data_IF_077520064375
#
_entry.id   IF_077520064375
#
_cell.length_a   1.000
_cell.length_b   1.000
_cell.length_c   1.000
_cell.angle_alpha   90.00
_cell.angle_beta   90.00
_cell.angle_gamma   90.00
#
_symmetry.space_group_name_H-M   'P 1'
#
loop_
_entity.id
_entity.type
_entity.pdbx_description
1 polymer ?
#
# COMPACT_ATOMS: atom_id res chain seq x y z
N UNK A 1 22.67 -21.08 -6.54
CA UNK A 1 22.80 -20.22 -6.12
C UNK A 1 23.70 -18.86 -7.14
N UNK A 2 22.73 -17.71 -6.84
CA UNK A 2 23.28 -16.53 -7.46
C UNK A 2 24.42 -16.24 -7.15
N UNK A 3 25.40 -16.03 -8.01
CA UNK A 3 27.21 -15.66 -8.15
C UNK A 3 27.43 -13.98 -8.17
N UNK A 4 27.33 -13.74 -7.04
CA UNK A 4 27.82 -12.35 -6.60
C UNK A 4 28.80 -12.03 -7.01
N UNK A 5 30.42 -12.52 -7.81
CA UNK A 5 31.38 -11.92 -8.34
C UNK A 5 31.23 -11.95 -9.19
N UNK A 6 30.66 -12.28 -10.34
CA UNK A 6 29.77 -12.03 -11.84
C UNK A 6 29.20 -10.63 -11.81
N UNK A 7 29.79 -9.56 -13.35
CA UNK A 7 29.11 -8.64 -13.64
C UNK A 7 28.09 -8.90 -14.54
N UNK A 8 26.94 -8.31 -14.17
CA UNK A 8 25.40 -7.93 -14.81
C UNK A 8 24.97 -7.21 -15.16
N UNK A 9 24.02 -7.05 -16.23
CA UNK A 9 24.16 -6.28 -17.20
C UNK A 9 22.63 -5.17 -15.96
N UNK A 10 22.12 -5.50 -15.72
CA UNK A 10 21.09 -5.11 -14.35
C UNK A 10 21.60 -5.72 -13.01
N UNK A 11 21.52 -4.75 -11.94
CA UNK A 11 20.82 -5.27 -10.99
C UNK A 11 19.97 -4.64 -10.36
N UNK A 12 19.09 -5.20 -9.53
CA UNK A 12 17.59 -5.09 -9.05
C UNK A 12 17.73 -5.26 -7.50
N UNK A 13 17.72 -4.28 -6.91
CA UNK A 13 17.23 -4.31 -5.43
C UNK A 13 15.87 -4.26 -4.87
N UNK A 14 15.45 -5.34 -4.20
CA UNK A 14 13.85 -5.44 -4.07
C UNK A 14 13.89 -6.64 -4.41
N UNK A 15 12.67 -7.49 -4.02
CA UNK A 15 11.91 -9.10 -4.75
C UNK A 15 10.60 -8.85 -4.70
N UNK A 16 10.01 -7.74 -4.72
CA UNK A 16 8.97 -7.22 -4.56
C UNK A 16 8.48 -7.67 -6.16
N UNK A 17 6.63 -6.67 -6.47
CA UNK A 17 6.02 -6.95 -7.44
C UNK A 17 7.22 -6.12 -8.51
N UNK A 18 7.53 -4.29 -8.29
CA UNK A 18 8.13 -3.86 -9.15
C UNK A 18 9.67 -4.64 -8.95
N UNK A 19 10.00 -5.05 -8.60
CA UNK A 19 11.67 -5.51 -8.90
C UNK A 19 11.51 -6.76 -9.68
N UNK A 20 9.99 -7.91 -9.82
CA UNK A 20 10.01 -8.84 -10.48
C UNK A 20 9.71 -8.67 -12.16
N UNK A 21 8.84 -7.55 -11.84
CA UNK A 21 8.57 -6.88 -13.20
C UNK A 21 9.46 -6.19 -13.83
N UNK A 22 10.62 -5.47 -13.19
CA UNK A 22 12.08 -5.25 -13.53
C UNK A 22 12.75 -6.11 -14.17
N UNK A 23 12.91 -6.99 -13.08
CA UNK A 23 13.81 -7.95 -13.94
C UNK A 23 13.40 -9.18 -14.97
N UNK A 24 12.41 -9.65 -14.93
CA UNK A 24 11.90 -10.29 -16.07
C UNK A 24 11.75 -9.58 -17.58
N UNK A 25 11.10 -8.07 -17.32
CA UNK A 25 11.43 -7.12 -18.91
C UNK A 25 12.90 -6.86 -19.32
N UNK A 26 13.56 -6.73 -18.23
CA UNK A 26 15.43 -6.90 -18.63
C UNK A 26 15.55 -8.23 -18.95
N UNK A 27 15.23 -9.35 -18.36
CA UNK A 27 15.67 -10.86 -19.07
C UNK A 27 15.26 -11.13 -20.44
N UNK A 28 13.69 -10.42 -20.63
CA UNK A 28 13.40 -10.57 -22.13
C UNK A 28 13.89 -9.78 -22.72
N UNK A 29 14.59 -8.83 -22.68
CA UNK A 29 15.02 -7.62 -23.36
C UNK A 29 16.83 -8.04 -23.63
N UNK A 30 16.83 -9.10 -23.06
CA UNK A 30 18.59 -10.46 -23.62
C UNK A 30 19.00 -10.16 -22.45
N UNK A 31 18.99 -9.16 -21.62
CA UNK A 31 20.36 -8.77 -20.38
C UNK A 31 20.33 -10.20 -19.53
N UNK A 32 21.55 -9.67 -18.83
CA UNK A 32 22.00 -10.98 -17.48
C UNK A 32 21.31 -9.55 -16.03
N UNK A 33 20.69 -10.46 -15.82
CA UNK A 33 20.05 -9.82 -14.12
C UNK A 33 20.28 -10.85 -12.87
N UNK A 34 20.53 -10.12 -11.80
CA UNK A 34 20.38 -9.94 -10.55
C UNK A 34 19.68 -9.36 -9.84
N UNK A 35 18.76 -10.16 -8.82
CA UNK A 35 18.01 -9.40 -8.23
C UNK A 35 18.47 -9.54 -6.67
N UNK A 36 18.71 -8.59 -5.93
CA UNK A 36 18.92 -8.95 -4.39
C UNK A 36 17.86 -8.83 -3.20
N UNK A 37 17.30 -9.77 -3.04
CA UNK A 37 16.00 -9.83 -2.14
C UNK A 37 16.88 -9.90 -0.26
N UNK A 38 16.36 -9.22 0.37
CA UNK A 38 16.81 -8.76 1.91
C UNK A 38 16.32 -10.12 2.88
N UNK A 39 14.98 -10.40 2.80
CA UNK A 39 14.24 -11.20 2.76
C UNK A 39 14.86 -12.86 2.80
N UNK A 40 14.89 -13.84 3.59
CA UNK A 40 14.69 -15.24 3.15
C UNK A 40 14.10 -15.59 2.48
N UNK A 41 14.64 -16.94 1.37
CA UNK A 41 13.24 -17.53 0.28
C UNK A 41 11.40 -17.57 0.72
N UNK A 42 11.70 -17.86 1.93
CA UNK A 42 10.14 -18.41 2.55
C UNK A 42 9.19 -16.91 2.70
N UNK A 43 10.24 -15.83 3.13
CA UNK A 43 9.39 -14.59 3.39
C UNK A 43 9.97 -13.17 2.24
N UNK A 44 10.30 -14.06 1.29
CA UNK A 44 10.23 -12.91 0.20
C UNK A 44 9.02 -11.89 -0.61
N UNK A 45 9.59 -10.80 -1.08
CA UNK A 45 8.41 -10.27 -1.94
C UNK A 45 7.86 -8.94 -1.35
N UNK A 46 8.71 -8.46 0.17
CA UNK A 46 8.25 -7.58 0.63
C UNK A 46 6.57 -6.72 0.96
N UNK A 47 6.02 -5.77 0.77
CA UNK A 47 5.00 -5.64 0.95
C UNK A 47 3.88 -6.18 0.15
N UNK A 48 4.25 -6.67 -1.05
CA UNK A 48 3.25 -7.04 -2.59
C UNK A 48 2.87 -8.23 -1.65
N UNK A 49 3.48 -9.18 -0.95
CA UNK A 49 2.65 -10.33 -0.24
C UNK A 49 1.34 -10.26 0.81
N UNK A 50 0.95 -8.74 0.90
CA UNK A 50 -0.03 -8.46 1.31
C UNK A 50 -1.18 -7.96 0.60
N UNK A 51 -0.81 -8.07 -0.46
CA UNK A 51 -1.91 -7.36 -1.53
C UNK A 51 -2.76 -8.04 -1.98
N UNK A 52 -4.02 -7.85 -2.38
CA UNK A 52 -5.36 -8.55 -3.22
C UNK A 52 -5.42 -8.32 -4.62
N UNK A 53 -5.28 -6.81 -4.89
CA UNK A 53 -5.59 -6.61 -5.77
C UNK A 53 -4.81 -5.78 -7.03
N UNK A 54 -5.20 -5.49 -8.04
CA UNK A 54 -4.66 -4.00 -8.76
C UNK A 54 -5.37 -3.56 -9.54
N UNK A 55 -5.04 -1.63 -9.77
CA UNK A 55 -5.84 -0.96 -10.45
C UNK A 55 -5.78 -0.70 -11.69
N UNK A 56 -6.23 -0.95 -12.71
CA UNK A 56 -5.88 -0.31 -14.18
C UNK A 56 -6.67 -0.07 -14.94
N UNK A 57 -6.28 0.94 -15.78
CA UNK A 57 -7.37 1.62 -16.81
C UNK A 57 -7.67 0.24 -17.71
N UNK A 58 -9.39 -0.04 -18.28
CA UNK A 58 -9.68 -0.84 -19.11
C UNK A 58 -10.82 -0.12 -20.13
N UNK A 59 -11.35 -0.43 -21.10
CA UNK A 59 -12.24 0.00 -22.09
C UNK A 59 -13.12 -0.88 -21.56
N UNK A 60 -13.28 -1.66 -21.37
CA UNK A 60 -14.79 -3.04 -21.18
C UNK A 60 -14.74 -3.92 -20.01
N UNK A 61 -15.43 -4.38 -20.10
CA UNK A 61 -16.06 -5.48 -18.99
C UNK A 61 -15.40 -6.91 -19.61
N UNK A 62 -14.71 -7.49 -18.40
CA UNK A 62 -14.13 -8.90 -18.29
C UNK A 62 -14.75 -9.77 -17.71
N UNK A 63 -14.09 -11.08 -17.83
CA UNK A 63 -14.60 -11.93 -16.75
C UNK A 63 -14.72 -11.44 -14.97
N UNK A 64 -13.63 -10.64 -15.05
CA UNK A 64 -13.36 -10.14 -13.47
C UNK A 64 -13.50 -9.36 -13.20
N UNK A 65 -13.85 -8.10 -14.35
CA UNK A 65 -14.61 -6.58 -14.35
C UNK A 65 -15.43 -6.90 -14.92
N UNK A 66 -16.23 -5.73 -13.95
CA UNK A 66 -18.11 -5.73 -14.40
C UNK A 66 -18.46 -4.82 -14.99
N UNK A 67 -17.03 -3.77 -15.72
CA UNK A 67 -17.87 -2.79 -17.03
C UNK A 67 -15.97 -1.92 -17.01
N UNK A 68 -16.40 -0.86 -18.07
CA UNK A 68 -14.92 0.05 -17.76
C UNK A 68 -14.62 1.02 -16.84
N UNK A 69 -13.59 1.13 -17.05
CA UNK A 69 -12.73 2.04 -16.46
C UNK A 69 -11.89 2.93 -17.24
N UNK A 70 -12.37 4.23 -17.95
CA UNK A 70 -11.22 4.38 -18.98
C UNK A 70 -10.24 5.44 -17.84
N UNK A 71 -9.24 5.49 -18.96
CA UNK A 71 -7.84 6.85 -18.18
C UNK A 71 -8.31 8.01 -17.62
N UNK A 72 -9.60 9.03 -18.34
CA UNK A 72 -9.78 9.99 -17.49
C UNK A 72 -10.51 9.91 -16.39
N UNK A 73 -11.18 8.51 -16.38
CA UNK A 73 -12.19 8.38 -15.16
C UNK A 73 -11.29 7.72 -14.11
N UNK A 74 -9.92 7.20 -14.40
CA UNK A 74 -9.58 7.33 -13.27
C UNK A 74 -8.02 7.91 -12.92
N UNK A 75 -7.81 8.82 -13.69
CA UNK A 75 -6.84 10.19 -13.11
C UNK A 75 -7.83 11.18 -12.59
N UNK A 76 -9.20 11.22 -12.58
CA UNK A 76 -9.98 12.12 -12.04
C UNK A 76 -10.45 11.22 -10.71
N UNK A 77 -10.21 10.11 -10.56
CA UNK A 77 -10.24 9.25 -9.15
C UNK A 77 -8.74 9.82 -8.35
N UNK A 78 -7.84 9.97 -8.98
CA UNK A 78 -6.15 10.25 -9.03
C UNK A 78 -6.02 11.23 -8.07
N UNK A 79 -6.57 12.25 -9.13
CA UNK A 79 -6.36 13.58 -7.94
C UNK A 79 -7.69 13.60 -7.34
N UNK A 80 -8.87 13.01 -6.77
CA UNK A 80 -9.75 13.14 -5.87
C UNK A 80 -8.78 12.68 -4.49
N UNK A 81 -8.30 11.40 -4.53
CA UNK A 81 -7.70 10.85 -3.15
C UNK A 81 -6.61 11.45 -2.87
N UNK A 82 -5.28 12.03 -4.51
CA UNK A 82 -4.04 12.90 -3.62
C UNK A 82 -4.36 14.36 -3.77
N UNK A 83 -5.54 14.85 -3.70
CA UNK A 83 -6.15 16.35 -3.38
C UNK A 83 -5.41 17.14 -4.51
N UNK A 84 -5.10 16.32 -5.52
CA UNK A 84 -3.79 17.47 -6.84
C UNK A 84 -2.39 17.12 -6.49
N UNK A 85 -2.15 16.27 -5.42
CA UNK A 85 -0.68 15.99 -5.32
C UNK A 85 -0.46 14.97 -5.58
N UNK A 86 0.18 15.07 -6.96
CA UNK A 86 0.87 14.43 -8.14
C UNK A 86 0.83 14.74 -9.23
N UNK A 87 1.77 14.05 -9.55
CA UNK A 87 3.16 14.53 -10.83
C UNK A 87 2.30 14.22 -11.61
N UNK A 88 1.39 15.14 -12.61
CA UNK A 88 0.57 14.54 -13.91
C UNK A 88 0.42 14.11 -15.17
N UNK A 89 2.24 14.40 -15.17
CA UNK A 89 2.31 13.96 -16.60
C UNK A 89 2.90 12.43 -16.10
N UNK A 90 3.37 12.10 -14.93
CA UNK A 90 3.91 10.80 -14.73
C UNK A 90 2.66 9.60 -14.18
N UNK A 91 1.40 10.56 -13.65
CA UNK A 91 0.33 9.62 -13.33
C UNK A 91 -0.63 9.52 -14.87
N UNK A 92 -0.75 10.55 -15.84
CA UNK A 92 -1.48 9.81 -16.78
C UNK A 92 -0.60 8.95 -17.78
N UNK A 93 1.02 8.89 -17.73
CA UNK A 93 1.65 7.93 -18.17
C UNK A 93 1.53 6.40 -17.35
N UNK A 94 1.42 6.47 -16.33
CA UNK A 94 1.00 5.54 -15.55
C UNK A 94 -0.01 5.23 -15.81
N UNK A 95 -1.53 5.58 -16.03
CA UNK A 95 -2.58 5.10 -15.92
C UNK A 95 -2.70 4.67 -17.54
N UNK A 96 -2.28 5.14 -18.47
CA UNK A 96 -2.01 4.52 -20.32
C UNK A 96 -1.60 3.42 -20.11
N UNK A 97 -0.37 3.04 -19.53
CA UNK A 97 0.28 2.14 -19.56
C UNK A 97 -0.24 1.03 -19.04
N UNK A 98 -0.76 1.11 -17.60
CA UNK A 98 -1.83 -0.13 -16.89
C UNK A 98 -2.28 -0.55 -17.72
N UNK A 99 -3.04 -0.11 -18.65
CA UNK A 99 -4.00 -1.21 -19.62
C UNK A 99 -3.54 -2.13 -20.27
N UNK A 100 -2.16 -2.28 -20.43
CA UNK A 100 -1.68 -3.44 -21.32
C UNK A 100 -0.76 -4.70 -19.45
N UNK A 101 -1.05 -3.98 -18.04
CA UNK A 101 -0.52 -5.17 -17.05
C UNK A 101 -1.51 -5.68 -17.07
N UNK A 102 -2.84 -5.84 -17.47
CA UNK A 102 -4.14 -6.59 -17.51
C UNK A 102 -3.37 -7.78 -17.83
N UNK A 103 -3.06 -7.58 -19.11
CA UNK A 103 -2.91 -8.63 -20.13
C UNK A 103 -1.50 -9.90 -19.58
N UNK A 104 -0.62 -8.38 -19.30
CA UNK A 104 1.00 -8.79 -18.95
C UNK A 104 1.56 -9.74 -17.78
N UNK A 105 0.84 -9.35 -17.05
CA UNK A 105 0.51 -10.32 -15.46
C UNK A 105 0.12 -11.31 -15.76
N UNK A 106 -1.08 -12.32 -16.39
CA UNK A 106 -1.60 -13.74 -16.75
C UNK A 106 -0.25 -14.36 -17.96
N UNK A 107 0.01 -13.63 -18.52
CA UNK A 107 1.49 -14.09 -19.39
C UNK A 107 2.94 -14.36 -18.44
N UNK A 108 2.59 -14.09 -17.03
CA UNK A 108 3.76 -14.09 -16.19
C UNK A 108 2.98 -15.32 -15.38
N UNK A 109 1.84 -15.92 -15.78
CA UNK A 109 1.16 -16.64 -14.72
C UNK A 109 0.24 -16.60 -13.32
N UNK A 110 0.24 -15.37 -13.59
CA UNK A 110 -0.54 -14.38 -12.33
C UNK A 110 -2.32 -14.50 -12.84
N UNK A 111 -3.05 -15.59 -11.95
CA UNK A 111 -4.37 -15.52 -12.25
C UNK A 111 -5.05 -14.49 -11.60
N UNK A 112 -6.67 -14.39 -11.99
CA UNK A 112 -7.37 -13.08 -11.50
C UNK A 112 -8.57 -14.03 -11.14
N UNK A 113 -9.29 -13.43 -10.59
CA UNK A 113 -11.17 -13.96 -9.50
C UNK A 113 -11.83 -12.68 -9.75
N UNK A 114 -13.20 -12.86 -9.86
CA UNK A 114 -13.78 -11.99 -9.22
C UNK A 114 -13.69 -11.44 -8.39
N UNK A 115 -14.13 -9.79 -8.03
CA UNK A 115 -13.70 -9.30 -6.54
C UNK A 115 -14.68 -10.07 -6.08
N UNK A 116 -14.08 -9.38 -4.63
CA UNK A 116 -14.84 -10.11 -3.40
C UNK A 116 -15.71 -9.18 -2.84
N UNK A 117 -16.45 -9.90 -2.19
CA UNK A 117 -18.07 -8.89 -1.64
C UNK A 117 -17.66 -7.95 -0.70
N UNK A 118 -18.54 -7.48 0.15
CA UNK A 118 -18.46 -6.44 1.15
C UNK A 118 -18.47 -4.70 0.15
N UNK A 119 -17.78 -4.00 1.47
CA UNK A 119 -17.39 -2.85 1.14
C UNK A 119 -16.50 -2.01 0.43
N UNK A 120 -16.10 -3.87 -0.58
CA UNK A 120 -14.98 -2.57 -1.44
C UNK A 120 -15.56 -2.02 -2.81
N UNK A 121 -16.85 -2.34 -2.89
CA UNK A 121 -17.23 -2.18 -4.31
C UNK A 121 -16.16 -1.89 -5.41
N UNK A 122 -15.21 -3.03 -5.48
CA UNK A 122 -14.12 -2.58 -6.99
C UNK A 122 -14.22 -3.92 -8.13
N UNK A 123 -15.50 -4.06 -8.20
CA UNK A 123 -15.76 -5.47 -9.00
C UNK A 123 -15.30 -4.46 -10.41
N UNK A 124 -15.53 -3.15 -10.84
CA UNK A 124 -15.60 -2.29 -12.12
C UNK A 124 -14.03 -1.76 -12.17
N UNK A 125 -13.18 -1.68 -10.72
CA UNK A 125 -12.10 -0.48 -10.94
C UNK A 125 -10.69 -1.31 -10.99
N UNK A 126 -10.93 -2.68 -10.06
CA UNK A 126 -9.46 -3.36 -9.85
C UNK A 126 -9.84 -5.13 -10.07
N UNK A 127 -8.74 -5.73 -10.73
CA UNK A 127 -8.73 -7.45 -10.63
C UNK A 127 -8.06 -7.67 -9.16
N UNK A 128 -8.93 -8.82 -8.88
CA UNK A 128 -8.55 -9.21 -7.58
C UNK A 128 -7.62 -10.64 -7.82
N UNK A 129 -6.20 -10.82 -7.69
CA UNK A 129 -5.66 -11.72 -7.43
C UNK A 129 -5.83 -13.69 -7.03
N UNK A 130 -6.09 -14.78 -7.62
CA UNK A 130 -6.65 -15.81 -7.45
C UNK A 130 -5.11 -15.94 -6.41
N UNK A 131 -5.73 -15.94 -4.89
CA UNK A 131 -5.01 -16.49 -3.85
C UNK A 131 -4.19 -15.11 -3.27
N UNK A 132 -4.22 -14.25 -3.81
CA UNK A 132 -3.73 -12.99 -3.38
C UNK A 132 -2.16 -12.73 -3.95
N UNK A 133 -1.60 -12.01 -3.22
CA UNK A 133 -0.40 -10.87 -3.19
C UNK A 133 0.51 -12.20 -3.51
N UNK A 134 0.46 -13.41 -1.96
CA UNK A 134 1.22 -14.58 -2.33
C UNK A 134 1.84 -15.43 -3.26
N UNK A 135 0.67 -15.62 -4.17
CA UNK A 135 0.20 -16.14 -5.19
C UNK A 135 0.51 -15.60 -6.27
N UNK A 136 0.33 -14.71 -6.32
CA UNK A 136 0.78 -13.53 -7.76
C UNK A 136 2.67 -13.56 -7.94
N UNK A 137 3.15 -13.16 -6.14
CA UNK A 137 4.96 -13.51 -6.26
C UNK A 137 5.01 -14.44 -6.76
N UNK A 138 4.57 -15.68 -6.32
CA UNK A 138 4.90 -17.72 -6.69
C UNK A 138 5.36 -17.35 -8.19
N UNK A 139 3.67 -17.01 -8.80
CA UNK A 139 3.86 -17.11 -10.14
C UNK A 139 5.68 -16.28 -10.63
N UNK A 140 5.38 -15.33 -10.01
CA UNK A 140 6.30 -13.74 -11.03
C UNK A 140 7.65 -14.73 -10.82
N UNK A 141 7.95 -14.89 -9.26
CA UNK A 141 9.44 -16.01 -9.13
C UNK A 141 9.68 -16.97 -10.20
N UNK A 142 8.70 -17.90 -10.22
CA UNK A 142 8.68 -19.18 -11.33
C UNK A 142 9.19 -18.02 -12.95
N UNK A 143 8.31 -17.76 -13.18
CA UNK A 143 8.80 -16.94 -14.70
C UNK A 143 10.22 -16.27 -14.68
N UNK A 144 10.39 -15.46 -13.89
CA UNK A 144 11.78 -14.90 -13.39
C UNK A 144 13.08 -16.19 -13.44
N UNK A 145 12.98 -17.00 -12.22
CA UNK A 145 13.69 -18.28 -12.80
C UNK A 145 13.51 -19.13 -13.99
N UNK A 146 12.35 -19.19 -14.37
CA UNK A 146 12.44 -19.84 -15.61
C UNK A 146 12.80 -19.20 -17.19
N UNK A 147 12.91 -17.84 -17.26
CA UNK A 147 14.08 -17.06 -17.56
C UNK A 147 15.75 -16.86 -17.35
N UNK A 148 15.75 -17.36 -16.31
CA UNK A 148 17.06 -17.50 -15.67
C UNK A 148 17.60 -16.16 -14.99
N UNK A 149 16.63 -15.31 -14.63
CA UNK A 149 17.28 -13.98 -13.40
C UNK A 149 18.06 -14.84 -12.40
N UNK A 150 18.77 -14.20 -12.49
CA UNK A 150 19.80 -15.41 -10.72
C UNK A 150 19.00 -14.25 -9.81
N UNK A 151 18.49 -14.80 -8.51
CA UNK A 151 17.72 -14.31 -7.30
C UNK A 151 18.88 -15.02 -6.48
N UNK A 152 19.30 -13.87 -5.18
CA UNK A 152 20.12 -13.84 -4.26
C UNK A 152 18.75 -13.58 -3.12
N UNK A 153 18.71 -14.79 -2.57
CA UNK A 153 18.19 -14.56 -1.10
C UNK A 153 18.97 -13.75 0.31
N UNK A 154 18.49 -13.65 1.20
CA UNK A 154 19.01 -13.52 2.31
C UNK A 154 20.22 -12.27 2.04
N UNK A 155 20.13 -11.35 1.11
CA UNK A 155 20.95 -10.42 0.29
C UNK A 155 20.79 -8.99 0.49
N UNK A 156 21.49 -8.22 1.59
CA UNK A 156 20.52 -6.86 1.61
C UNK A 156 21.61 -5.96 0.95
N UNK A 157 21.41 -4.76 0.32
CA UNK A 157 21.65 -3.43 -0.39
C UNK A 157 22.65 -2.99 0.53
N UNK A 158 23.29 -2.82 1.01
CA UNK A 158 23.63 -2.01 2.17
C UNK A 158 24.47 -1.16 1.78
N UNK A 159 24.89 -0.79 1.15
CA UNK A 159 25.87 0.20 -0.10
C UNK A 159 25.99 0.16 -1.13
N UNK A 160 25.93 2.04 -2.17
CA UNK A 160 26.01 2.16 -3.34
C UNK A 160 27.37 2.85 -3.70
N UNK A 161 27.95 2.52 -4.71
CA UNK A 161 29.04 3.64 -5.29
C UNK A 161 28.19 4.00 -6.53
N UNK A 162 28.13 5.38 -5.86
CA UNK A 162 27.79 6.33 -7.26
C UNK A 162 28.85 7.38 -7.08
N UNK A 163 29.17 7.44 -8.50
CA UNK A 163 29.96 8.93 -9.03
C UNK A 163 29.31 9.86 -9.71
N UNK A 164 28.84 11.13 -9.26
CA UNK A 164 28.63 12.25 -10.30
C UNK A 164 26.97 11.51 -11.63
N UNK A 165 26.11 10.67 -10.21
CA UNK A 165 24.98 10.42 -11.02
C UNK A 165 25.01 8.93 -11.77
N UNK A 166 26.51 8.19 -11.76
CA UNK A 166 26.45 7.14 -12.36
C UNK A 166 26.55 5.75 -11.27
N UNK A 167 25.94 5.28 -10.96
CA UNK A 167 26.18 3.52 -10.61
C UNK A 167 27.33 3.03 -10.97
N UNK A 168 28.06 2.74 -10.30
CA UNK A 168 29.58 1.54 -10.27
C UNK A 168 28.83 0.22 -9.76
N UNK A 169 28.78 0.25 -8.46
CA UNK A 169 28.88 -1.14 -8.22
C UNK A 169 27.63 -0.99 -6.32
N UNK A 170 26.88 -2.07 -6.07
CA UNK A 170 26.96 -2.15 -4.25
C UNK A 170 27.44 -3.17 -3.84
N UNK A 171 27.24 -2.54 -2.14
CA UNK A 171 27.94 -3.73 -1.67
C UNK A 171 26.31 -4.52 -0.77
N UNK A 172 26.53 -5.74 -1.12
CA UNK A 172 25.60 -6.82 -0.60
C UNK A 172 25.97 -7.26 0.45
N UNK A 173 25.30 -7.19 1.65
CA UNK A 173 25.63 -8.63 2.80
C UNK A 173 24.32 -9.66 2.56
N UNK A 174 25.66 -10.67 2.55
CA UNK A 174 24.84 -12.24 2.85
C UNK A 174 25.64 -12.74 3.66
N UNK A 175 24.82 -13.76 4.70
CA UNK A 175 25.82 -14.39 4.93
C UNK A 175 26.98 -14.24 6.38
N UNK A 176 26.47 -12.99 6.44
CA UNK A 176 27.29 -12.26 7.42
C UNK A 176 28.59 -11.46 6.72
N UNK A 177 29.17 -12.04 5.24
CA UNK A 177 29.83 -11.25 4.57
C UNK A 177 29.29 -9.98 3.45
N UNK A 178 30.14 -9.35 3.28
CA UNK A 178 30.18 -7.91 2.06
C UNK A 178 30.14 -9.05 0.93
N UNK A 179 30.11 -8.18 -0.27
CA UNK A 179 30.08 -8.70 -1.44
C UNK A 179 30.03 -7.25 -2.38
N UNK A 180 31.00 -6.93 -3.14
CA UNK A 180 30.75 -5.92 -4.13
C UNK A 180 30.64 -6.50 -5.42
N UNK A 181 28.85 -6.40 -5.50
CA UNK A 181 28.45 -6.73 -7.44
C UNK A 181 28.50 -5.68 -7.91
N UNK A 182 28.76 -6.06 -9.12
CA UNK A 182 29.32 -4.96 -10.40
C UNK A 182 27.94 -5.08 -11.42
N UNK A 183 27.64 -4.12 -12.12
CA UNK A 183 26.61 -4.10 -13.00
C UNK A 183 26.27 -2.76 -13.41
N UNK A 184 25.93 -3.15 -14.81
CA UNK A 184 26.10 -1.84 -16.20
C UNK A 184 24.96 -0.94 -15.58
N UNK A 185 23.60 -1.61 -15.03
CA UNK A 185 22.80 -0.72 -14.42
C UNK A 185 22.27 -0.77 -13.02
N UNK A 186 21.85 0.21 -12.80
CA UNK A 186 20.74 -0.54 -11.18
C UNK A 186 19.55 -0.18 -11.02
N UNK A 187 18.85 -0.92 -10.41
CA UNK A 187 16.93 -1.12 -10.91
C UNK A 187 16.99 -1.01 -9.00
N UNK A 188 16.75 0.42 -8.51
CA UNK A 188 16.19 0.20 -7.23
C UNK A 188 14.41 -0.03 -7.03
N UNK A 189 14.22 -1.46 -6.44
CA UNK A 189 12.56 -1.13 -6.32
C UNK A 189 12.57 -2.25 -5.06
N UNK A 190 13.01 -1.80 -4.10
CA UNK A 190 13.41 -2.06 -2.68
C UNK A 190 12.41 -1.64 -1.38
N UNK A 191 11.10 -0.69 -2.07
CA UNK A 191 9.89 -0.56 -1.38
C UNK A 191 10.18 0.68 -0.88
N UNK A 192 9.35 1.40 0.25
CA UNK A 192 9.73 2.22 1.56
C UNK A 192 10.74 2.15 2.42
N UNK A 193 9.94 3.01 3.57
CA UNK A 193 10.76 2.85 5.16
C UNK A 193 10.02 3.06 6.17
N UNK A 194 8.81 2.23 6.20
CA UNK A 194 7.32 2.02 7.05
C UNK A 194 7.97 0.77 8.10
N UNK A 195 8.76 0.36 8.07
CA UNK A 195 9.15 -0.66 9.04
C UNK A 195 10.51 -0.29 9.77
N UNK A 196 11.18 1.21 9.33
CA UNK A 196 11.90 1.94 10.07
C UNK A 196 11.32 2.55 10.88
N UNK A 197 10.72 2.26 12.47
CA UNK A 197 10.24 3.15 13.52
C UNK A 197 11.18 4.46 13.71
N UNK A 198 12.29 4.46 13.66
CA UNK A 198 13.16 5.36 14.28
C UNK A 198 13.49 6.58 13.38
N UNK A 199 13.43 6.57 11.74
CA UNK A 199 12.93 7.38 11.06
C UNK A 199 11.59 7.43 10.76
N UNK A 200 10.21 6.96 11.08
CA UNK A 200 9.15 7.42 11.21
C UNK A 200 8.71 8.38 12.43
N UNK A 201 9.29 7.78 13.79
CA UNK A 201 9.53 8.77 14.31
C UNK A 201 9.87 10.73 13.94
N UNK A 202 11.00 10.63 13.07
CA UNK A 202 11.41 11.87 12.82
C UNK A 202 10.07 12.95 12.16
N UNK A 203 9.37 11.82 11.68
CA UNK A 203 8.00 12.97 10.93
C UNK A 203 6.70 12.27 12.00
N UNK A 204 6.57 11.64 12.51
CA UNK A 204 5.61 11.18 13.37
C UNK A 204 5.50 11.43 14.94
N UNK A 205 6.88 11.83 15.37
CA UNK A 205 7.47 11.42 17.09
C UNK A 205 6.93 10.58 17.51
N UNK A 206 6.60 10.40 18.99
CA UNK A 206 6.99 9.13 19.74
C UNK A 206 5.67 8.27 19.01
N UNK A 207 4.76 9.04 18.40
CA UNK A 207 3.57 8.24 17.77
C UNK A 207 3.69 7.01 17.06
N UNK A 208 4.92 6.69 16.22
CA UNK A 208 5.16 5.97 15.42
C UNK A 208 5.47 4.60 16.25
N UNK A 209 5.59 4.31 17.71
CA UNK A 209 5.93 3.25 18.49
C UNK A 209 4.78 2.48 18.67
N UNK A 210 3.41 3.27 17.99
CA UNK A 210 2.29 2.43 18.38
C UNK A 210 1.61 2.34 17.12
N UNK A 211 2.53 2.24 15.74
CA UNK A 211 2.11 1.92 15.06
C UNK A 211 2.45 0.45 14.42
N UNK A 212 1.39 -0.06 14.06
CA UNK A 212 1.16 -1.79 13.30
C UNK A 212 2.04 -1.58 12.18
N UNK A 213 2.58 -2.53 11.26
CA UNK A 213 3.59 -2.29 10.06
C UNK A 213 2.52 -3.54 9.48
N UNK A 214 1.50 -3.12 8.48
CA UNK A 214 0.98 -3.94 7.63
C UNK A 214 1.37 -4.42 6.64
N UNK A 215 2.54 -4.99 6.72
CA UNK A 215 3.93 -5.67 5.62
C UNK A 215 5.18 -6.28 6.76
N UNK A 216 5.92 -6.09 5.27
CA UNK A 216 7.09 -7.26 6.00
C UNK A 216 7.83 -6.01 6.96
N UNK A 217 8.63 -6.67 7.82
CA UNK A 217 9.92 -5.94 8.70
C UNK A 217 11.03 -5.60 7.71
N UNK A 218 11.19 -6.25 7.18
CA UNK A 218 12.05 -5.77 6.06
C UNK A 218 12.47 -4.50 5.27
N UNK A 219 10.71 -3.59 5.07
CA UNK A 219 10.98 -2.19 4.19
C UNK A 219 11.45 -0.99 4.82
N UNK A 220 13.20 -1.30 5.49
CA UNK A 220 13.60 0.13 6.54
C UNK A 220 13.97 1.34 5.56
N UNK A 221 14.23 1.07 3.98
CA UNK A 221 14.32 2.38 3.53
C UNK A 221 16.02 2.46 3.74
N UNK A 222 17.21 1.56 3.89
CA UNK A 222 17.83 1.08 3.45
C UNK A 222 18.73 2.07 1.73
N UNK A 223 18.12 1.60 0.81
CA UNK A 223 18.34 1.66 -0.48
C UNK A 223 17.71 3.36 -0.97
N UNK A 224 16.63 3.76 -0.24
CA UNK A 224 16.29 4.94 -0.19
C UNK A 224 17.18 6.08 0.04
N UNK A 225 17.18 5.84 1.55
CA UNK A 225 18.50 6.34 2.13
C UNK A 225 19.69 6.70 1.53
N UNK A 226 20.01 5.85 1.03
CA UNK A 226 21.27 5.56 0.16
C UNK A 226 21.39 6.65 -0.85
N UNK A 227 20.38 6.38 -1.76
CA UNK A 227 20.44 7.42 -2.97
C UNK A 227 20.14 8.66 -2.90
N UNK A 228 19.46 9.00 -1.43
CA UNK A 228 19.21 10.35 -1.63
C UNK A 228 20.78 11.30 -0.46
N UNK A 229 21.40 10.88 0.15
CA UNK A 229 22.73 11.06 0.35
C UNK A 229 23.51 11.04 -0.55
N UNK A 230 23.19 10.25 -2.04
CA UNK A 230 24.36 10.31 -2.50
C UNK A 230 23.76 11.19 -3.66
N UNK A 231 22.66 11.96 -3.86
CA UNK A 231 22.38 13.39 -4.38
C UNK A 231 21.31 12.97 -5.42
N UNK A 232 20.65 11.81 -5.13
CA UNK A 232 19.34 11.72 -5.97
C UNK A 232 18.18 12.31 -5.53
N UNK A 233 17.45 13.26 -6.61
CA UNK A 233 16.75 13.89 -6.06
C UNK A 233 15.47 13.77 -5.26
N UNK A 234 15.25 13.16 -4.23
CA UNK A 234 13.66 13.51 -3.60
C UNK A 234 12.79 14.20 -3.58
N UNK A 235 11.53 13.21 -3.73
CA UNK A 235 9.95 13.72 -3.80
C UNK A 235 9.21 13.15 -2.87
N UNK A 236 7.86 13.81 -2.56
CA UNK A 236 6.66 13.21 -1.96
C UNK A 236 6.82 13.63 -0.40
N UNK A 237 5.86 13.50 0.27
CA UNK A 237 5.70 14.22 1.67
C UNK A 237 6.18 12.93 2.60
N UNK A 238 6.82 12.79 3.49
CA UNK A 238 6.93 11.76 4.58
C UNK A 238 6.02 11.63 5.54
N UNK A 239 5.48 13.00 5.94
CA UNK A 239 4.65 12.92 7.26
C UNK A 239 2.91 12.24 6.39
N UNK A 240 2.94 11.68 5.43
CA UNK A 240 1.73 10.95 4.71
C UNK A 240 2.35 9.50 4.09
N UNK A 241 1.76 8.89 4.42
CA UNK A 241 1.16 7.61 3.99
C UNK A 241 -0.15 6.73 4.09
N UNK A 242 -0.24 5.33 3.24
CA UNK A 242 -1.09 4.58 3.20
C UNK A 242 -0.92 4.21 4.43
N UNK A 243 -1.57 4.30 5.48
CA UNK A 243 -2.15 3.77 6.79
C UNK A 243 -3.49 3.44 7.08
N UNK A 244 -3.70 2.33 7.21
CA UNK A 244 -5.19 1.69 7.03
C UNK A 244 -5.89 1.70 8.74
N UNK A 245 -6.67 1.17 8.76
CA UNK A 245 -7.42 0.94 10.13
C UNK A 245 -7.20 -0.82 10.73
N UNK A 246 -6.37 -0.79 11.47
CA UNK A 246 -5.82 -2.38 11.96
C UNK A 246 -6.45 -2.70 13.00
N UNK A 247 -6.59 -4.42 13.22
CA UNK A 247 -6.71 -4.60 14.63
C UNK A 247 -6.18 -4.60 15.34
N UNK A 248 -5.98 -3.72 16.70
CA UNK A 248 -5.23 -3.23 17.84
C UNK A 248 -4.14 -4.66 18.57
N UNK A 249 -4.91 -5.73 17.84
CA UNK A 249 -4.50 -7.07 18.42
C UNK A 249 -3.65 -7.94 17.31
N UNK A 250 -3.53 -7.22 16.35
CA UNK A 250 -2.88 -7.37 15.35
C UNK A 250 -1.11 -7.58 15.85
N UNK A 251 -0.57 -8.34 15.49
CA UNK A 251 1.07 -8.58 15.47
C UNK A 251 2.35 -7.58 14.42
N UNK A 252 2.79 -6.68 15.34
CA UNK A 252 3.54 -5.55 14.62
C UNK A 252 4.03 -5.85 13.46
N UNK A 253 4.12 -6.80 12.82
CA UNK A 253 4.46 -6.65 11.53
C UNK A 253 3.68 -7.90 10.42
N UNK A 254 3.67 -8.32 9.57
CA UNK A 254 2.87 -9.11 8.83
C UNK A 254 1.49 -9.33 9.43
N UNK A 255 1.14 -8.88 10.07
CA UNK A 255 -0.60 -9.05 10.21
C UNK A 255 -1.54 -8.78 9.08
N UNK A 256 -0.64 -8.98 7.79
CA UNK A 256 -1.47 -9.16 6.11
C UNK A 256 -3.10 -7.76 6.45
N UNK A 257 -3.76 -8.82 5.40
CA UNK A 257 -4.96 -8.13 4.99
C UNK A 257 -6.11 -8.12 5.60
N UNK A 258 -6.03 -9.53 6.08
CA UNK A 258 -6.96 -9.84 7.39
C UNK A 258 -6.77 -9.48 8.35
N UNK A 259 -6.22 -8.51 8.97
CA UNK A 259 -6.42 -8.13 9.88
C UNK A 259 -7.01 -5.96 9.94
N UNK A 260 -7.12 -5.75 8.81
CA UNK A 260 -7.85 -5.03 8.19
C UNK A 260 -8.97 -4.40 8.61
N UNK A 261 -9.59 -3.67 9.29
CA UNK A 261 -10.98 -3.40 9.00
C UNK A 261 -11.75 -2.46 8.19
N UNK A 262 -12.82 -3.19 7.69
CA UNK A 262 -13.76 -2.85 6.57
C UNK A 262 -14.85 -2.25 7.21
N UNK A 263 -15.43 -2.42 8.45
CA UNK A 263 -16.37 -2.25 9.28
C UNK A 263 -16.63 -0.50 9.54
N UNK A 264 -15.89 0.22 9.57
CA UNK A 264 -15.57 1.59 9.92
C UNK A 264 -16.92 2.49 9.22
N UNK A 265 -17.06 2.25 8.15
CA UNK A 265 -18.48 2.68 7.61
C UNK A 265 -20.06 2.40 8.44
N UNK A 266 -20.16 1.71 8.46
CA UNK A 266 -21.24 0.68 9.61
C UNK A 266 -21.19 0.76 11.33
N UNK A 267 -20.23 1.74 11.34
CA UNK A 267 -20.44 1.78 12.95
C UNK A 267 -20.04 3.54 12.97
N UNK A 268 -19.57 3.83 14.23
CA UNK A 268 -19.17 4.67 14.66
C UNK A 268 -17.52 5.07 15.30
N UNK A 269 -16.55 5.68 15.18
CA UNK A 269 -15.41 5.45 15.84
C UNK A 269 -14.97 5.94 16.77
N UNK A 270 -14.26 5.85 17.95
CA UNK A 270 -14.07 6.49 19.01
C UNK A 270 -12.67 6.56 19.87
N UNK A 271 -12.25 7.44 20.08
CA UNK A 271 -10.84 7.45 20.43
C UNK A 271 -11.40 7.06 22.64
N UNK A 272 -10.03 7.03 22.61
CA UNK A 272 -9.90 6.54 24.31
C UNK A 272 -10.49 7.17 24.79
N UNK A 273 -11.58 8.40 24.86
CA UNK A 273 -11.98 9.25 25.81
C UNK A 273 -13.50 9.03 25.47
N UNK A 274 -13.96 7.92 24.62
CA UNK A 274 -14.89 7.71 23.89
C UNK A 274 -15.97 8.62 23.06
N UNK A 275 -14.79 9.53 22.45
CA UNK A 275 -15.42 10.61 21.97
C UNK A 275 -15.18 10.21 20.54
N UNK A 276 -16.29 10.38 19.25
CA UNK A 276 -15.61 10.61 17.81
C UNK A 276 -14.61 11.88 17.41
N UNK A 277 -14.38 11.43 16.50
CA UNK A 277 -13.29 12.96 15.99
C UNK A 277 -12.95 12.87 14.47
N UNK A 278 -14.30 11.75 13.45
CA UNK A 278 -14.20 11.87 12.53
C UNK A 278 -15.66 11.57 11.82
N UNK A 279 -15.84 11.98 10.20
CA UNK A 279 -17.28 11.54 9.27
C UNK A 279 -17.18 10.25 8.75
N UNK A 280 -17.16 9.18 9.22
CA UNK A 280 -17.10 7.45 9.08
C UNK A 280 -18.01 7.60 7.57
N UNK A 281 -18.96 8.18 7.23
CA UNK A 281 -19.17 8.30 6.02
C UNK A 281 -18.38 9.25 4.82
N UNK A 282 -17.90 9.83 4.86
CA UNK A 282 -17.28 10.65 4.44
C UNK A 282 -17.59 10.92 2.68
N UNK A 283 -17.18 9.74 2.03
CA UNK A 283 -16.59 9.16 0.98
C UNK A 283 -17.25 7.62 0.62
N UNK A 284 -16.53 7.19 -0.31
CA UNK A 284 -16.94 5.41 -0.59
C UNK A 284 -15.04 5.03 -0.53
N UNK A 285 -15.80 3.78 0.92
CA UNK A 285 -14.67 3.60 1.46
C UNK A 285 -13.74 2.98 0.58
N UNK A 286 -13.81 2.36 -0.64
CA UNK A 286 -12.13 2.28 -1.20
C UNK A 286 -11.36 3.47 -1.51
N UNK A 287 -12.07 4.36 -1.86
CA UNK A 287 -11.21 6.07 -1.99
C UNK A 287 -10.81 6.12 -0.96
N UNK A 288 -11.63 5.92 0.72
CA UNK A 288 -11.17 6.88 2.01
C UNK A 288 -10.77 6.24 2.82
N UNK A 289 -10.82 4.43 2.75
CA UNK A 289 -10.32 3.94 3.90
C UNK A 289 -8.90 3.73 4.36
N UNK A 290 -7.74 4.46 3.13
CA UNK A 290 -6.59 4.45 3.58
C UNK A 290 -5.74 5.63 4.34
N UNK A 291 -7.00 6.59 4.82
CA UNK A 291 -6.63 8.01 6.13
C UNK A 291 -7.18 7.31 7.07
N UNK A 292 -7.54 6.21 7.42
CA UNK A 292 -8.05 5.71 8.73
C UNK A 292 -6.66 5.33 9.57
N UNK A 293 -5.56 4.95 9.48
CA UNK A 293 -4.62 4.64 10.40
C UNK A 293 -3.74 6.13 10.79
N UNK A 294 -3.94 7.00 9.66
CA UNK A 294 -3.57 8.60 10.07
C UNK A 294 -4.17 9.43 11.33
N UNK A 295 -5.72 8.67 11.24
CA UNK A 295 -6.39 9.53 11.72
C UNK A 295 -6.53 8.87 13.14
N UNK A 296 -6.35 7.91 13.28
CA UNK A 296 -5.65 6.92 14.45
C UNK A 296 -4.23 7.53 15.23
N UNK A 297 -3.84 7.83 14.12
CA UNK A 297 -2.29 8.00 14.70
C UNK A 297 -2.16 9.56 15.51
N UNK A 298 -3.39 10.55 15.44
CA UNK A 298 -3.60 11.85 15.65
C UNK A 298 -4.09 11.19 17.17
N UNK A 299 -4.97 9.98 17.45
CA UNK A 299 -5.65 10.19 18.59
C UNK A 299 -4.69 10.29 19.89
N UNK A 300 -5.37 10.15 21.21
CA UNK A 300 -5.06 9.78 22.93
C UNK A 300 -4.13 8.47 22.35
N UNK A 301 -2.71 7.94 22.60
CA UNK A 301 -2.04 6.84 22.59
C UNK A 301 -2.38 5.60 20.74
N UNK A 302 -2.68 6.59 20.21
CA UNK A 302 -3.10 6.15 18.97
C UNK A 302 -3.72 4.77 18.91
N UNK A 303 -4.81 4.79 19.87
CA UNK A 303 -5.91 4.28 19.51
C UNK A 303 -7.36 4.37 19.71
N UNK A 304 -7.91 3.51 19.25
CA UNK A 304 -9.68 3.92 18.57
C UNK A 304 -9.91 2.83 18.84
N UNK A 305 -11.85 3.06 18.57
CA UNK A 305 -12.42 1.87 18.70
C UNK A 305 -13.74 1.71 17.49
N UNK A 306 -13.88 0.91 16.75
CA UNK A 306 -14.98 1.38 15.89
C UNK A 306 -16.43 0.56 16.55
N UNK A 307 -17.38 0.90 16.80
CA UNK A 307 -18.55 1.06 17.95
C UNK A 307 -19.59 -0.16 16.82
N UNK A 308 -20.60 -0.76 16.65
CA UNK A 308 -21.67 -0.89 15.57
C UNK A 308 -22.19 -2.17 16.87
N UNK A 309 -23.11 -2.37 16.37
CA UNK A 309 -24.58 -3.31 16.62
C UNK A 309 -24.93 -4.68 15.78
N UNK A 310 -25.76 -5.50 15.69
CA UNK A 310 -26.13 -6.55 15.50
C UNK A 310 -26.14 -6.32 13.72
N UNK A 311 -27.28 -5.71 13.28
CA UNK A 311 -27.35 -4.96 11.97
C UNK A 311 -26.53 -4.98 11.19
N UNK A 312 -25.39 -4.41 11.42
CA UNK A 312 -24.07 -4.43 10.81
C UNK A 312 -22.77 -5.42 10.42
N UNK A 313 -23.26 -6.71 10.92
CA UNK A 313 -22.71 -8.24 11.03
C UNK A 313 -21.69 -8.63 10.16
N UNK A 314 -23.44 -8.43 8.86
CA UNK A 314 -23.09 -9.24 7.91
C UNK A 314 -22.38 -8.12 6.04
N UNK A 315 -22.49 -6.64 6.70
CA UNK A 315 -22.35 -5.79 5.79
C UNK A 315 -20.70 -5.76 5.13
N UNK A 316 -20.05 -6.22 5.85
CA UNK A 316 -18.55 -6.33 5.58
C UNK A 316 -17.94 -7.78 5.93
N UNK A 317 -16.46 -7.91 5.07
CA UNK A 317 -15.53 -8.89 5.37
C UNK A 317 -15.04 -8.90 6.73
N UNK A 318 -14.77 -10.06 6.76
CA UNK A 318 -14.94 -10.56 8.91
C UNK A 318 -13.26 -10.61 8.79
N UNK A 319 -12.82 -9.82 9.83
CA UNK A 319 -11.67 -9.80 10.50
C UNK A 319 -11.11 -11.12 10.77
N UNK A 320 -9.33 -11.53 11.02
CA UNK A 320 -9.13 -12.79 11.37
C UNK A 320 -9.54 -12.56 12.97
N UNK A 321 -9.50 -11.64 13.47
CA UNK A 321 -10.10 -11.82 14.91
C UNK A 321 -11.83 -11.55 14.97
N UNK A 322 -12.18 -12.06 15.98
CA UNK A 322 -13.82 -11.71 16.38
C UNK A 322 -14.08 -10.61 16.88
N UNK A 323 -15.08 -9.80 16.60
CA UNK A 323 -15.08 -8.04 17.02
C UNK A 323 -15.66 -8.76 19.20
N UNK A 324 -15.25 -7.92 20.03
CA UNK A 324 -15.20 -7.90 21.06
C UNK A 324 -17.19 -7.56 21.24
N UNK A 325 -17.67 -8.78 22.16
CA UNK A 325 -19.12 -8.86 22.05
C UNK A 325 -19.83 -8.33 23.35
N UNK A 326 -21.21 -7.75 23.56
CA UNK A 326 -21.89 -7.33 24.80
C UNK A 326 -22.96 -7.33 24.45
N UNK A 327 -23.89 -7.21 25.71
CA UNK A 327 -25.46 -7.15 25.51
C UNK A 327 -25.73 -5.70 25.68
N UNK A 328 -24.72 -4.48 26.33
CA UNK A 328 -25.28 -3.35 26.42
C UNK A 328 -23.80 -2.79 25.91
N UNK A 329 -24.38 -1.04 25.70
CA UNK A 329 -23.00 -0.51 25.24
C UNK A 329 -21.85 -0.36 26.50
N UNK A 330 -23.13 -0.27 28.45
CA UNK A 330 -22.07 -0.10 29.36
C UNK A 330 -21.11 -1.37 29.59
N UNK A 331 -21.35 -2.15 29.12
CA UNK A 331 -20.70 -3.77 29.04
C UNK A 331 -20.04 -3.37 28.50
N UNK A 332 -19.89 -3.19 27.05
CA UNK A 332 -19.19 -3.19 26.17
C UNK A 332 -17.40 -2.17 26.29
N UNK A 333 -18.42 -1.12 27.25
CA UNK A 333 -17.54 0.31 27.62
C UNK A 333 -16.54 -0.54 28.75
N UNK A 334 -16.47 -1.60 29.22
CA UNK A 334 -16.23 -1.91 30.51
C UNK A 334 -14.94 -3.07 30.16
N UNK A 335 -16.09 -3.97 28.63
CA UNK A 335 -14.95 -4.67 27.82
C UNK A 335 -13.40 -3.71 26.88
N UNK A 336 -13.83 -2.87 27.17
CA UNK A 336 -12.82 -1.87 26.61
C UNK A 336 -11.78 -1.07 26.88
N UNK A 337 -12.41 -0.77 28.36
CA UNK A 337 -11.44 -0.11 29.61
C UNK A 337 -11.71 1.62 29.60
N UNK A 338 -13.30 1.99 28.34
CA UNK A 338 -13.54 3.43 28.20
C UNK A 338 -14.33 3.80 29.35
N UNK A 339 -14.43 4.81 29.78
CA UNK A 339 -15.45 5.32 30.33
C UNK A 339 -17.23 4.79 29.91
N UNK A 340 -17.89 4.18 30.74
CA UNK A 340 -18.98 3.61 30.13
C UNK A 340 -20.46 4.78 30.25
N UNK A 341 -20.35 6.08 30.70
CA UNK A 341 -21.24 6.99 30.81
C UNK A 341 -21.01 7.69 29.48
N UNK A 342 -19.73 8.06 29.55
CA UNK A 342 -19.24 8.83 27.98
C UNK A 342 -19.87 8.33 26.81
N UNK A 343 -19.17 6.95 26.85
CA UNK A 343 -19.63 5.97 25.67
C UNK A 343 -20.91 5.81 25.83
N UNK A 344 -21.89 5.85 26.48
CA UNK A 344 -23.64 6.01 26.35
C UNK A 344 -23.74 6.83 25.93
N UNK A 345 -23.42 8.23 26.28
CA UNK A 345 -23.75 9.46 25.98
C UNK A 345 -23.64 9.54 24.30
N UNK A 346 -22.07 9.05 24.09
CA UNK A 346 -21.89 9.52 22.29
C UNK A 346 -22.69 8.50 21.50
N UNK A 347 -23.04 7.31 21.95
CA UNK A 347 -23.72 6.76 21.15
C UNK A 347 -25.20 6.88 21.19
N UNK A 348 -25.99 7.35 22.38
CA UNK A 348 -27.09 8.11 22.61
C UNK A 348 -27.70 9.45 21.78
N UNK A 349 -26.64 9.93 21.82
CA UNK A 349 -26.35 11.09 20.94
C UNK A 349 -26.25 11.43 19.33
N UNK A 350 -25.35 10.04 18.90
CA UNK A 350 -25.31 9.95 17.95
C UNK A 350 -26.89 9.63 17.46
N UNK A 351 -27.22 7.80 17.75
CA UNK A 351 -28.91 7.89 17.40
C UNK A 351 -29.59 9.06 17.35
N UNK A 352 -29.61 10.03 17.87
CA UNK A 352 -30.75 10.82 18.20
C UNK A 352 -30.57 11.86 16.79
N UNK A 353 -29.46 11.91 16.60
CA UNK A 353 -28.87 12.48 15.33
C UNK A 353 -29.19 12.34 13.99
N UNK A 354 -29.17 10.53 13.91
CA UNK A 354 -29.62 9.96 12.86
C UNK A 354 -30.69 10.42 12.17
N UNK A 355 -30.58 10.69 10.90
CA UNK A 355 -31.95 10.98 10.19
C UNK A 355 -32.17 10.12 9.36
N UNK A 356 -33.26 9.46 8.91
CA UNK A 356 -33.80 7.94 8.12
C UNK A 356 -33.50 8.68 6.25
N UNK A 357 -32.91 7.40 5.80
CA UNK A 357 -32.53 7.41 4.44
C UNK A 357 -33.38 5.95 4.09
N UNK A 358 -32.80 6.03 2.78
CA UNK A 358 -32.64 4.43 1.69
C UNK A 358 -31.30 4.37 1.78
N UNK A 359 -30.90 2.85 2.90
CA UNK A 359 -29.59 2.63 3.27
C UNK A 359 -29.12 1.55 2.10
N UNK A 360 -27.92 2.54 1.24
CA UNK A 360 -27.51 1.61 0.12
C UNK A 360 -25.72 1.49 0.63
N UNK A 361 -25.19 0.47 0.73
CA UNK A 361 -23.56 0.44 0.76
C UNK A 361 -22.89 0.48 -0.30
N UNK A 362 -23.35 0.32 -1.41
CA UNK A 362 -22.89 0.25 -3.27
C UNK A 362 -22.62 2.21 -3.57
N UNK A 363 -23.45 3.25 -2.75
CA UNK A 363 -23.46 3.97 -3.44
C UNK A 363 -23.25 5.26 -2.25
N UNK A 364 -23.22 6.49 -2.02
CA UNK A 364 -23.06 7.46 -1.22
C UNK A 364 -24.75 8.06 -0.98
N UNK A 365 -25.28 6.95 -0.27
CA UNK A 365 -26.65 7.05 0.23
C UNK A 365 -26.93 8.60 1.33
N UNK A 366 -28.00 8.70 1.42
CA UNK A 366 -28.98 9.58 2.18
C UNK A 366 -28.96 9.88 3.64
N UNK A 367 -28.70 8.23 4.38
CA UNK A 367 -28.49 7.97 5.51
C UNK A 367 -27.65 9.01 6.13
N UNK A 368 -27.90 10.42 7.13
CA UNK A 368 -26.80 11.07 7.56
C UNK A 368 -27.26 11.31 8.75
N UNK A 369 -26.06 11.93 9.52
CA UNK A 369 -26.80 12.98 11.12
C UNK A 369 -26.93 14.48 10.48
N UNK A 370 -27.97 15.17 11.51
CA UNK A 370 -27.97 16.47 11.70
C UNK A 370 -27.64 16.98 13.17
N UNK A 371 -26.82 17.97 13.20
CA UNK A 371 -26.79 18.43 14.76
C UNK A 371 -26.03 18.62 15.45
N UNK A 372 -24.89 17.29 15.28
CA UNK A 372 -23.79 17.08 15.67
C UNK A 372 -22.51 16.73 15.15
N UNK A 373 -21.44 16.98 16.07
CA UNK A 373 -19.94 17.28 15.15
C UNK A 373 -19.02 16.00 15.99
N UNK A 374 -18.27 15.47 14.88
CA UNK A 374 -18.06 15.24 13.58
C UNK A 374 -19.60 14.73 13.08
N UNK A 375 -20.52 15.30 11.77
CA UNK A 375 -21.33 14.90 11.02
C UNK A 375 -21.29 12.85 10.77
N UNK A 376 -21.84 12.47 10.73
CA UNK A 376 -21.96 11.20 9.50
C UNK A 376 -22.68 11.48 8.31
N UNK A 377 -21.93 12.04 7.20
CA UNK A 377 -22.30 12.19 5.75
C UNK A 377 -23.33 11.14 5.45
N UNK A 378 -23.03 9.55 5.36
CA UNK A 378 -23.55 8.59 4.83
C UNK A 378 -23.72 7.45 5.47
N UNK A 379 -24.70 6.45 5.48
CA UNK A 379 -24.31 5.52 6.09
C UNK A 379 -25.03 5.22 7.35
N UNK A 380 -25.18 6.45 8.06
CA UNK A 380 -25.56 6.60 9.38
C UNK A 380 -26.98 5.67 9.64
N UNK A 381 -26.54 4.75 10.75
CA UNK A 381 -27.91 4.04 11.33
C UNK A 381 -27.49 3.85 12.73
N UNK A 382 -28.88 3.94 13.33
CA UNK A 382 -28.94 3.65 14.66
C UNK A 382 -28.43 2.80 15.27
N UNK A 383 -27.19 2.75 16.44
CA UNK A 383 -26.61 1.26 17.03
C UNK A 383 -28.12 1.15 18.59
N UNK A 384 -28.31 0.21 18.32
CA UNK A 384 -29.88 -0.28 19.19
C UNK A 384 -29.95 -1.18 18.90
N UNK A 385 -29.40 -2.54 17.91
CA UNK A 385 -29.65 -3.72 18.20
C UNK A 385 -28.42 -4.67 18.27
N UNK A 386 -28.88 -5.05 19.91
CA UNK A 386 -28.15 -5.81 20.75
C UNK A 386 -28.14 -6.94 19.80
N UNK A 387 -26.77 -8.27 20.04
CA UNK A 387 -25.54 -7.71 20.64
C UNK A 387 -24.79 -6.43 19.90
N UNK A 388 -23.96 -5.70 20.95
CA UNK A 388 -23.26 -4.66 20.31
C UNK A 388 -21.83 -5.33 20.44
N UNK A 389 -20.75 -4.57 19.43
CA UNK A 389 -19.88 -4.94 19.12
C UNK A 389 -19.26 -4.16 18.56
N UNK A 390 -17.60 -4.49 19.32
CA UNK A 390 -16.28 -3.19 19.14
C UNK A 390 -15.37 -4.08 18.43
N UNK A 391 -14.11 -2.93 17.56
CA UNK A 391 -13.23 -3.88 17.14
C UNK A 391 -12.54 -2.94 17.57
N UNK A 392 -11.39 -2.80 18.15
CA UNK A 392 -9.72 -2.13 18.57
C UNK A 392 -9.03 -1.54 17.53
N UNK A 393 -8.42 -0.80 17.42
CA UNK A 393 -7.94 -0.09 16.11
C UNK A 393 -6.39 0.93 16.32
N UNK A 394 -5.65 0.51 15.83
CA UNK A 394 -4.08 0.90 16.04
C UNK A 394 -4.16 1.42 14.38
N UNK A 395 -2.92 2.56 14.48
CA UNK A 395 -2.82 2.87 12.80
C UNK A 395 -2.14 1.69 12.04
N UNK A 396 -2.52 1.28 11.10
CA UNK A 396 -1.37 -0.34 10.62
C UNK A 396 -0.93 0.75 9.34
N UNK A 397 0.37 1.11 8.99
CA UNK A 397 1.14 1.73 8.00
C UNK A 397 1.40 0.66 6.83
N UNK A 398 1.53 0.73 5.49
CA UNK A 398 1.75 0.13 4.59
C UNK A 398 2.70 0.54 3.38
N UNK A 399 2.70 2.08 3.11
CA UNK A 399 3.27 2.46 2.15
C UNK A 399 3.63 4.16 2.84
N UNK A 400 4.91 4.41 2.05
CA UNK A 400 5.63 5.65 2.72
C UNK A 400 5.25 6.50 1.29
N UNK A 401 5.85 7.82 1.78
CA UNK A 401 5.43 8.83 0.51
C UNK A 401 6.35 9.12 -0.14
N UNK A 402 7.72 9.46 1.31
CA UNK A 402 8.99 9.91 0.81
C UNK A 402 9.57 8.93 -0.55
N UNK A 403 10.33 9.40 -1.59
CA UNK A 403 10.81 8.71 -2.56
C UNK A 403 12.10 9.25 -3.38
N UNK A 404 12.11 8.76 -4.53
CA UNK A 404 13.22 9.03 -5.65
C UNK A 404 12.70 9.62 -6.60
N UNK A 405 12.61 11.47 -7.18
CA UNK A 405 12.18 11.63 -8.32
C UNK A 405 12.74 10.67 -9.33
N UNK A 406 11.95 10.59 -10.33
CA UNK A 406 12.15 9.77 -11.95
C UNK A 406 11.15 10.70 -12.89
N UNK A 407 11.68 10.54 -13.77
CA UNK A 407 11.26 11.15 -15.27
C UNK A 407 10.17 9.56 -15.88
N UNK A 408 9.57 9.92 -17.24
CA UNK A 408 8.79 8.68 -18.13
C UNK A 408 9.56 7.17 -17.87
N UNK A 409 10.84 7.41 -18.36
CA UNK A 409 11.45 6.29 -18.37
C UNK A 409 11.96 5.47 -17.22
N UNK A 410 11.13 6.28 -15.99
CA UNK A 410 11.81 5.53 -14.71
C UNK A 410 13.14 6.15 -14.25
N UNK A 411 13.72 6.89 -15.30
CA UNK A 411 15.46 7.05 -14.82
C UNK A 411 15.14 8.10 -13.56
N UNK A 412 16.04 8.12 -12.75
CA UNK A 412 16.22 9.23 -11.01
C UNK A 412 16.81 10.36 -11.56
N UNK A 413 16.15 11.09 -11.21
CA UNK A 413 16.66 12.85 -11.30
C UNK A 413 17.82 12.27 -10.05
N UNK A 414 19.06 13.68 -10.82
CA UNK A 414 19.78 13.99 -9.55
C UNK A 414 19.07 14.94 -9.00
N UNK A 415 19.98 16.11 -7.46
CA UNK A 415 19.52 17.25 -7.52
C UNK A 415 19.77 18.44 -8.02
N UNK A 416 20.27 18.43 -8.88
CA UNK A 416 20.85 19.08 -10.20
C UNK A 416 19.13 19.48 -11.17
N UNK A 417 18.71 18.13 -10.91
CA UNK A 417 17.85 18.08 -12.22
C UNK A 417 17.97 17.22 -13.36
N UNK A 418 19.40 16.54 -13.64
CA UNK A 418 19.65 15.75 -14.54
C UNK A 418 19.58 13.91 -14.02
N UNK A 419 18.74 14.01 -15.41
CA UNK A 419 18.84 12.43 -15.27
C UNK A 419 20.12 11.96 -15.29
N UNK A 420 20.20 10.61 -14.00
CA UNK A 420 20.87 9.51 -13.46
C UNK A 420 21.33 8.87 -15.17
N UNK A 421 22.91 8.23 -15.29
CA UNK A 421 23.45 8.20 -16.15
C UNK A 421 23.23 6.62 -16.32
N UNK A 422 22.58 5.65 -15.25
CA UNK A 422 22.35 4.07 -15.30
C UNK A 422 21.77 3.97 -14.17
N UNK A 423 20.76 4.69 -13.21
CA UNK A 423 19.94 4.31 -12.54
C UNK A 423 18.59 4.55 -12.55
N UNK A 424 17.62 3.53 -12.37
CA UNK A 424 16.15 3.63 -12.01
C UNK A 424 15.30 3.49 -10.79
N UNK A 425 14.26 3.57 -11.15
CA UNK A 425 13.50 3.17 -9.71
C UNK A 425 11.90 2.88 -9.89
N UNK A 426 11.54 1.81 -9.65
CA UNK A 426 10.11 1.09 -9.16
C UNK A 426 9.56 1.00 -8.55
N UNK A 427 7.99 0.97 -8.30
CA UNK A 427 7.17 0.65 -6.79
C UNK A 427 7.10 1.78 -5.68
N UNK A 428 7.14 1.19 -4.97
CA UNK A 428 7.11 2.38 -3.73
C UNK A 428 8.14 3.40 -2.93
N UNK A 429 9.35 3.24 -3.74
CA UNK A 429 10.39 4.04 -3.69
C UNK A 429 10.55 5.31 -4.78
N UNK A 430 9.77 5.00 -5.73
CA UNK A 430 9.24 6.27 -6.75
C UNK A 430 7.91 6.46 -6.60
N UNK A 431 7.01 6.20 -5.81
CA UNK A 431 5.37 6.25 -5.71
C UNK A 431 5.04 7.67 -5.07
N UNK A 432 6.18 8.80 -4.08
CA UNK A 432 5.93 9.87 -4.09
C UNK A 432 5.81 10.34 -5.34
N UNK A 433 5.96 10.24 -6.86
CA UNK A 433 5.60 10.94 -7.58
C UNK A 433 4.73 11.02 -7.85
N UNK A 434 3.40 10.08 -7.84
CA UNK A 434 2.16 9.89 -7.85
C UNK A 434 1.11 9.99 -6.76
N UNK A 435 1.90 9.61 -5.77
CA UNK A 435 1.09 9.63 -4.37
C UNK A 435 1.93 10.43 -3.88
N UNK A 436 1.05 11.87 -3.63
CA UNK A 436 1.73 12.44 -2.80
C UNK A 436 1.15 13.32 -1.70
N UNK A 437 -0.31 12.29 -1.62
CA UNK A 437 -1.68 12.65 -0.37
C UNK A 437 -2.61 11.33 -0.94
N UNK A 438 -3.36 10.76 0.06
CA UNK A 438 -4.40 9.72 0.10
C UNK A 438 -3.01 8.76 -0.97
N UNK A 439 -4.90 7.53 -0.98
CA UNK A 439 -4.49 6.56 -1.96
C UNK A 439 -5.81 5.84 -1.90
N UNK A 440 -6.18 5.20 -3.33
CA UNK A 440 -6.84 4.45 -4.16
C UNK A 440 -6.89 2.88 -3.91
N UNK A 441 -6.85 1.73 -3.95
CA UNK A 441 -7.59 0.45 -3.66
C UNK A 441 -6.66 0.22 -4.63
N UNK A 442 -5.19 -0.64 -4.50
CA UNK A 442 -4.60 -1.00 -6.00
C UNK A 442 -3.48 -0.36 -6.56
N UNK A 443 -3.70 0.90 -6.23
CA UNK A 443 -2.80 1.34 -7.05
C UNK A 443 -0.80 1.61 -6.74
N UNK A 444 -0.86 1.17 -5.28
CA UNK A 444 0.76 0.84 -5.32
C UNK A 444 1.17 -0.73 -6.10
N UNK A 445 -0.07 -1.36 -6.39
CA UNK A 445 0.37 -2.56 -7.89
C UNK A 445 0.72 -2.05 -8.81
N UNK A 446 -0.27 -1.30 -9.26
CA UNK A 446 -0.22 -0.51 -10.72
C UNK A 446 1.15 0.51 -11.05
N UNK A 447 1.87 1.36 -9.77
CA UNK A 447 2.84 1.80 -9.94
C UNK A 447 3.85 1.14 -10.01
N UNK A 448 3.79 -0.10 -9.30
CA UNK A 448 4.94 -1.09 -9.22
C UNK A 448 5.00 -2.28 -10.58
N UNK A 449 3.79 -2.46 -11.16
CA UNK A 449 3.76 -2.84 -12.52
C UNK A 449 4.23 -2.58 -13.90
N UNK A 450 3.87 -1.25 -13.71
CA UNK A 450 4.08 0.07 -14.69
C UNK A 450 5.49 0.38 -14.99
N UNK A 451 6.05 0.81 -13.76
CA UNK A 451 7.44 1.29 -13.87
C UNK A 451 8.08 0.26 -13.62
N UNK A 452 8.17 -0.82 -12.78
CA UNK A 452 8.78 -2.03 -12.83
C UNK A 452 9.40 -2.25 -14.45
N UNK A 453 8.44 -2.86 -15.07
CA UNK A 453 8.52 -3.16 -16.49
C UNK A 453 9.35 -1.95 -17.22
N UNK A 454 9.12 -0.56 -16.83
CA UNK A 454 9.61 0.24 -17.91
C UNK A 454 11.13 0.24 -17.63
N UNK A 455 11.44 0.50 -16.24
CA UNK A 455 13.18 0.46 -15.53
C UNK A 455 13.35 -0.93 -16.20
N UNK A 456 12.76 -1.91 -16.01
CA UNK A 456 13.51 -3.57 -16.82
C UNK A 456 13.91 -3.32 -18.18
N UNK A 457 12.90 -2.33 -18.95
CA UNK A 457 13.20 -1.97 -20.69
C UNK A 457 14.57 -1.19 -20.79
N UNK A 458 14.47 -0.06 -19.83
CA UNK A 458 14.86 1.26 -20.34
C UNK A 458 16.31 0.77 -19.67
N UNK A 459 16.54 -0.17 -18.41
CA UNK A 459 18.14 -0.73 -18.10
C UNK A 459 18.19 -1.62 -18.98
N UNK A 460 17.84 -2.37 -19.63
CA UNK A 460 18.53 -3.28 -20.34
C UNK A 460 18.82 -2.65 -21.79
N UNK A 461 18.28 -1.43 -22.29
CA UNK A 461 18.70 -0.67 -23.36
C UNK A 461 19.63 0.06 -22.89
N UNK A 462 20.19 0.74 -21.48
CA UNK A 462 20.79 1.03 -21.37
C UNK A 462 22.65 0.71 -20.91
N UNK A 463 22.18 -0.60 -20.91
CA UNK A 463 23.15 -1.36 -20.44
C UNK A 463 24.01 -2.25 -21.55
N UNK A 464 23.66 -1.97 -23.06
CA UNK A 464 24.03 -1.98 -24.07
C UNK A 464 24.82 -0.88 -24.97
N UNK A 465 24.44 0.08 -24.46
CA UNK A 465 25.45 1.49 -24.57
C UNK A 465 26.50 1.54 -23.89
#
# INVERSE_FOLDING_TARGET
MADLTKKYDVLVAGGGNAALCAAIAARRAGSSVLVCEMAAKFYRGGNTRHTRNIRCAHDAATETLSGPYPEDEFFKDLLQVTQGHTDEVLARHMIAESKTVLDWLPQQGVRYQPSLGGTLSLGRTNSFFLGGGRSMLNALYLTAEDLGVEIAYDAEVVDLDIDNGMFLSATVQRGGERHIVRAATFVAACGGFESNIEWLKQYWGPAADNFLIRGTPHNRGTVLKLLLDRGVQETGDPTQCHAVAIDARAPKYDGGIITRLDCVVFGIVVNKHAQRFYDEGEEIWPKRYAIWGRLVAQQPDQIAYIIFDASSLKLFMPSLYPPIEAASIRELAGKLTLDPETLEATVNGFNAAVRPGTFDDTILDDCRTEGIAPPKSHWARRIETAPYYAYPVRPGITFTYLATKVNREARMLMSDGRPSANMFAAGEVMAGNVLGRGYAAGMGMTIGSVFGRIAGREAAANARN
#
